data_IF_032193768561
#
_entry.id   IF_032193768561
#
_cell.length_a   1.000
_cell.length_b   1.000
_cell.length_c   1.000
_cell.angle_alpha   90.00
_cell.angle_beta   90.00
_cell.angle_gamma   90.00
#
_symmetry.space_group_name_H-M   'P 1'
#
loop_
_entity.id
_entity.type
_entity.pdbx_description
1 polymer ?
#
# COMPACT_ATOMS: atom_id res chain seq x y z
N UNK A 1 -11.86 -3.26 6.79
CA UNK A 1 -10.49 -2.34 6.79
C UNK A 1 -10.19 -2.17 8.34
N UNK A 2 -9.05 -2.49 8.72
CA UNK A 2 -7.93 -2.12 10.15
C UNK A 2 -6.56 -1.33 9.99
N UNK A 3 -6.31 -0.58 11.05
CA UNK A 3 -5.07 -0.83 11.10
C UNK A 3 -4.07 -2.22 11.42
N UNK A 4 -2.87 -2.14 10.86
CA UNK A 4 -2.51 -3.94 10.66
C UNK A 4 -2.61 -4.14 12.37
N UNK A 5 -1.59 -3.50 12.99
CA UNK A 5 -1.95 -3.87 14.50
C UNK A 5 -3.26 -4.69 14.88
N UNK A 6 -4.60 -3.73 14.58
CA UNK A 6 -5.66 -4.47 14.59
C UNK A 6 -5.97 -5.85 13.52
N UNK A 7 -5.71 -5.60 12.44
CA UNK A 7 -6.24 -6.79 11.81
C UNK A 7 -5.97 -8.05 11.30
N UNK A 8 -6.79 -8.22 11.67
CA UNK A 8 -6.91 -10.42 11.95
C UNK A 8 -7.42 -10.62 11.13
N UNK A 9 -7.32 -12.15 10.82
CA UNK A 9 -8.03 -12.81 9.21
C UNK A 9 -8.94 -12.66 8.98
N UNK A 10 -9.99 -12.94 10.08
CA UNK A 10 -11.76 -12.53 9.36
C UNK A 10 -12.01 -11.31 9.09
N UNK A 11 -10.94 -10.13 9.64
CA UNK A 11 -11.27 -8.48 8.90
C UNK A 11 -10.51 -8.72 7.62
N UNK A 12 -9.24 -9.30 7.22
CA UNK A 12 -8.95 -9.70 6.05
C UNK A 12 -9.55 -10.28 4.78
N UNK A 13 -10.21 -10.79 5.17
CA UNK A 13 -11.15 -12.42 4.62
C UNK A 13 -12.18 -11.15 4.02
N UNK A 14 -13.12 -10.85 4.60
CA UNK A 14 -14.46 -9.76 4.22
C UNK A 14 -14.04 -8.99 2.86
N UNK A 15 -13.02 -8.10 3.06
CA UNK A 15 -12.93 -7.28 1.54
C UNK A 15 -12.13 -8.25 0.88
N UNK A 16 -11.18 -8.80 1.12
CA UNK A 16 -10.16 -10.08 0.03
C UNK A 16 -11.12 -10.87 -1.05
N UNK A 17 -12.13 -11.80 -0.39
CA UNK A 17 -13.12 -12.50 -0.86
C UNK A 17 -13.81 -12.00 -1.62
N UNK A 18 -14.72 -10.65 -1.65
CA UNK A 18 -15.26 -9.66 -2.19
C UNK A 18 -14.81 -9.47 -3.70
N UNK A 19 -13.09 -9.17 -3.55
CA UNK A 19 -12.49 -8.66 -4.99
C UNK A 19 -11.54 -9.74 -5.58
N UNK A 20 -10.46 -10.24 -4.91
CA UNK A 20 -9.72 -11.10 -4.81
C UNK A 20 -10.43 -12.50 -5.22
N UNK A 21 -10.84 -13.33 -4.47
CA UNK A 21 -11.21 -14.74 -4.58
C UNK A 21 -12.11 -14.04 -5.89
N UNK A 22 -13.38 -13.23 -5.78
CA UNK A 22 -14.12 -13.46 -7.02
C UNK A 22 -13.79 -12.60 -8.01
N UNK A 23 -12.55 -12.06 -8.25
CA UNK A 23 -12.02 -11.88 -9.18
C UNK A 23 -11.08 -13.05 -9.89
N UNK A 24 -10.79 -14.06 -9.05
CA UNK A 24 -10.07 -14.80 -9.82
C UNK A 24 -11.17 -16.49 -10.09
N UNK A 25 -12.50 -16.64 -9.31
CA UNK A 25 -13.13 -17.37 -9.62
C UNK A 25 -13.89 -16.73 -11.16
N UNK A 26 -14.24 -15.73 -11.43
CA UNK A 26 -14.57 -14.97 -12.43
C UNK A 26 -13.62 -15.14 -13.48
N UNK A 27 -12.07 -14.89 -13.25
CA UNK A 27 -10.94 -15.34 -14.27
C UNK A 27 -11.50 -16.75 -14.49
N UNK A 28 -11.06 -17.64 -13.87
CA UNK A 28 -10.90 -19.31 -14.25
C UNK A 28 -12.02 -19.65 -15.03
N UNK A 29 -13.63 -19.21 -14.72
CA UNK A 29 -14.29 -19.34 -15.36
C UNK A 29 -14.88 -18.66 -16.56
N UNK A 30 -14.36 -17.66 -17.59
CA UNK A 30 -13.70 -16.75 -18.47
C UNK A 30 -12.72 -17.31 -18.99
N UNK A 31 -12.18 -18.30 -18.16
CA UNK A 31 -11.30 -19.03 -19.33
C UNK A 31 -11.67 -20.76 -19.55
N UNK A 32 -12.11 -21.35 -18.83
CA UNK A 32 -12.98 -22.55 -18.75
C UNK A 32 -13.90 -22.86 -19.56
N UNK A 33 -14.56 -21.96 -20.08
CA UNK A 33 -16.25 -21.82 -20.49
C UNK A 33 -16.06 -20.66 -21.68
N UNK A 34 -16.77 -20.87 -22.94
CA UNK A 34 -16.52 -20.15 -23.79
C UNK A 34 -18.01 -19.12 -23.20
N UNK A 35 -17.49 -18.29 -23.74
CA UNK A 35 -18.38 -16.68 -23.68
C UNK A 35 -18.48 -16.06 -24.71
N UNK A 36 -19.09 -16.06 -25.65
CA UNK A 36 -19.19 -15.41 -26.99
C UNK A 36 -19.99 -13.82 -26.96
N UNK A 37 -20.37 -13.91 -25.80
CA UNK A 37 -21.52 -12.62 -25.36
C UNK A 37 -20.35 -11.59 -24.49
N UNK A 38 -19.39 -11.70 -23.91
CA UNK A 38 -18.31 -11.27 -23.08
C UNK A 38 -17.27 -10.37 -24.10
N UNK A 39 -17.90 -9.37 -24.20
CA UNK A 39 -17.15 -8.37 -25.34
C UNK A 39 -16.43 -7.04 -24.36
N UNK A 40 -16.43 -7.14 -22.90
CA UNK A 40 -15.45 -6.41 -21.99
C UNK A 40 -15.35 -6.76 -20.23
N UNK A 41 -14.22 -6.90 -20.00
CA UNK A 41 -14.38 -6.80 -18.09
C UNK A 41 -13.85 -5.98 -17.58
N UNK A 42 -14.46 -5.29 -17.04
CA UNK A 42 -14.08 -4.02 -16.46
C UNK A 42 -14.06 -4.48 -14.75
N UNK A 43 -13.04 -4.46 -13.91
CA UNK A 43 -12.49 -4.49 -12.44
C UNK A 43 -12.26 -2.94 -12.40
N UNK A 44 -13.30 -2.92 -10.88
CA UNK A 44 -12.92 -1.91 -10.02
C UNK A 44 -11.44 -1.80 -8.98
N UNK A 45 -10.71 -0.91 -9.09
CA UNK A 45 -9.62 -0.28 -8.36
C UNK A 45 -9.45 0.87 -7.33
N UNK A 46 -8.91 0.86 -6.70
CA UNK A 46 -8.74 1.93 -5.72
C UNK A 46 -7.53 1.81 -4.58
N UNK A 47 -6.80 2.61 -4.52
CA UNK A 47 -5.66 3.15 -3.47
C UNK A 47 -4.49 2.02 -3.60
N UNK A 48 -4.43 0.91 -4.80
CA UNK A 48 -3.30 0.10 -4.84
C UNK A 48 -2.17 0.84 -4.93
N UNK A 49 -2.05 1.88 -6.02
CA UNK A 49 -0.94 2.68 -6.12
C UNK A 49 -0.63 3.16 -5.18
N UNK A 50 -1.03 3.94 -4.56
CA UNK A 50 -0.62 4.96 -3.45
C UNK A 50 -0.94 4.37 -1.57
N UNK A 51 -2.07 3.34 -1.44
CA UNK A 51 -2.07 2.79 -0.47
C UNK A 51 -3.23 3.78 0.78
N UNK A 52 -3.83 3.04 1.29
CA UNK A 52 -4.53 4.45 2.54
C UNK A 52 -4.04 3.72 3.69
N UNK A 53 -3.65 4.58 4.92
CA UNK A 53 -4.06 3.82 6.28
C UNK A 53 -5.10 2.92 6.68
N UNK A 54 -4.93 1.86 7.24
CA UNK A 54 -6.08 1.10 6.88
C UNK A 54 -6.56 0.17 6.56
N UNK A 55 -5.85 0.06 5.14
CA UNK A 55 -6.74 -0.27 4.30
C UNK A 55 -5.74 -1.53 3.43
N UNK A 56 -4.51 -1.75 4.10
CA UNK A 56 -3.56 -2.97 3.73
C UNK A 56 -4.47 -4.04 2.97
N UNK A 57 -5.21 -4.98 3.34
CA UNK A 57 -6.41 -5.52 2.45
C UNK A 57 -7.08 -4.73 1.54
N UNK A 58 -7.90 -3.97 1.79
CA UNK A 58 -8.20 -3.45 0.71
C UNK A 58 -7.07 -2.96 -0.83
N UNK A 59 -6.20 -1.90 -0.24
CA UNK A 59 -5.38 -2.05 -0.77
C UNK A 59 -4.51 -3.05 -2.10
N UNK A 60 -4.25 -3.98 -1.28
CA UNK A 60 -3.82 -5.36 -2.05
C UNK A 60 -4.96 -6.03 -2.52
N UNK A 61 -5.94 -6.02 -2.12
CA UNK A 61 -7.11 -6.52 -3.02
C UNK A 61 -7.28 -6.09 -4.31
N UNK A 62 -7.16 -4.72 -4.29
CA UNK A 62 -7.45 -3.84 -5.59
C UNK A 62 -5.84 -3.74 -6.41
N UNK A 63 -4.92 -3.71 -5.89
CA UNK A 63 -3.29 -4.32 -6.62
C UNK A 63 -3.68 -5.50 -7.64
N UNK A 64 -4.19 -6.93 -6.72
CA UNK A 64 -4.39 -7.98 -7.48
C UNK A 64 -5.19 -7.71 -8.76
N UNK A 65 -6.19 -6.95 -8.41
CA UNK A 65 -7.10 -6.47 -9.87
C UNK A 65 -6.63 -5.60 -10.98
N UNK A 66 -5.60 -5.05 -10.64
CA UNK A 66 -4.73 -4.31 -11.35
C UNK A 66 -3.87 -5.18 -12.15
N UNK A 67 -3.05 -6.23 -11.32
CA UNK A 67 -2.35 -7.30 -12.27
C UNK A 67 -3.07 -8.16 -12.88
N UNK A 68 -4.26 -8.56 -12.48
CA UNK A 68 -5.23 -9.48 -13.45
C UNK A 68 -5.37 -9.09 -14.86
N UNK A 69 -5.98 -7.98 -14.73
CA UNK A 69 -5.97 -7.12 -16.18
C UNK A 69 -4.81 -6.94 -17.09
N UNK A 70 -3.77 -6.56 -16.21
CA UNK A 70 -2.94 -6.63 -17.22
C UNK A 70 -2.24 -8.18 -17.48
N UNK A 71 -2.07 -8.99 -16.87
CA UNK A 71 -2.27 -10.79 -17.42
C UNK A 71 -3.28 -11.05 -18.25
N UNK A 72 -4.65 -10.83 -18.17
CA UNK A 72 -5.82 -10.84 -19.08
C UNK A 72 -5.16 -10.19 -20.84
N UNK A 73 -4.81 -9.17 -20.22
CA UNK A 73 -4.77 -8.13 -21.99
C UNK A 73 -3.34 -8.69 -22.36
N UNK A 74 -2.27 -9.03 -21.62
CA UNK A 74 -0.93 -10.06 -21.91
C UNK A 74 -1.08 -11.55 -23.05
N UNK A 75 -2.85 -11.44 -22.44
CA UNK A 75 -3.22 -12.72 -22.93
C UNK A 75 -4.22 -12.48 -24.41
N UNK A 76 -4.40 -11.05 -24.77
CA UNK A 76 -5.34 -11.20 -25.75
C UNK A 76 -6.93 -10.74 -25.32
N UNK A 77 -6.82 -10.93 -24.02
CA UNK A 77 -8.11 -11.15 -23.58
C UNK A 77 -8.32 -9.22 -23.18
N UNK A 78 -9.87 -8.65 -23.63
CA UNK A 78 -10.05 -7.28 -23.53
C UNK A 78 -10.66 -7.74 -21.74
N UNK A 79 -9.88 -6.69 -20.76
CA UNK A 79 -10.60 -6.44 -19.67
C UNK A 79 -9.38 -4.80 -18.96
N UNK A 80 -10.53 -4.46 -18.68
CA UNK A 80 -10.43 -2.88 -18.11
C UNK A 80 -10.06 -3.07 -16.22
N UNK A 81 -8.69 -2.03 -15.80
CA UNK A 81 -9.25 -2.02 -14.84
C UNK A 81 -9.11 -0.16 -14.36
N UNK A 82 -10.01 0.21 -13.38
CA UNK A 82 -10.05 1.85 -13.41
C UNK A 82 -9.90 1.56 -11.81
N UNK A 83 -8.67 2.91 -11.72
CA UNK A 83 -8.22 2.72 -10.30
C UNK A 83 -8.73 4.01 -9.74
N UNK A 84 -10.05 3.98 -9.14
CA UNK A 84 -10.51 5.03 -8.27
C UNK A 84 -10.34 5.92 -7.03
N UNK A 85 -10.04 7.26 -7.22
CA UNK A 85 -10.29 8.02 -5.79
C UNK A 85 -11.58 7.95 -5.60
N UNK A 86 -12.00 9.05 -4.12
CA UNK A 86 -13.16 9.03 -3.58
C UNK A 86 -14.21 9.31 -4.38
N UNK A 87 -15.39 9.09 -4.87
CA UNK A 87 -16.60 9.77 -4.82
C UNK A 87 -17.15 10.67 -4.08
N UNK A 88 -17.91 12.04 -4.13
CA UNK A 88 -17.98 12.51 -2.93
C UNK A 88 -19.67 12.70 -3.04
N UNK A 89 -20.17 12.26 -4.00
CA UNK A 89 -22.19 12.36 -4.15
C UNK A 89 -22.68 10.89 -3.91
N UNK A 90 -21.97 9.63 -3.90
CA UNK A 90 -22.35 8.21 -3.99
C UNK A 90 -20.82 7.44 -3.01
N UNK A 91 -21.70 6.20 -2.75
CA UNK A 91 -20.97 5.12 -2.47
C UNK A 91 -20.12 5.19 -1.15
N UNK A 92 -18.91 4.56 -0.89
CA UNK A 92 -18.82 4.55 0.60
C UNK A 92 -18.19 6.34 1.08
N UNK A 93 -17.77 7.09 0.32
CA UNK A 93 -17.82 8.38 0.95
C UNK A 93 -19.14 9.43 1.08
N UNK A 94 -19.70 8.93 0.35
CA UNK A 94 -20.89 9.64 0.40
C UNK A 94 -21.95 9.22 2.01
N UNK A 95 -21.10 8.60 2.90
CA UNK A 95 -21.57 7.94 3.91
C UNK A 95 -20.35 8.43 5.60
N UNK A 96 -20.37 9.20 5.11
CA UNK A 96 -18.64 9.84 5.93
C UNK A 96 -19.38 10.61 6.85
N UNK A 97 -19.09 11.48 7.60
CA UNK A 97 -19.68 12.40 8.74
C UNK A 97 -18.89 13.55 8.22
N UNK A 98 -20.01 14.77 8.11
CA UNK A 98 -19.32 16.11 7.58
C UNK A 98 -17.87 16.29 8.14
N UNK A 99 -17.66 15.83 9.19
CA UNK A 99 -16.10 16.36 9.76
C UNK A 99 -14.85 15.28 9.25
N UNK A 100 -15.52 13.91 8.68
CA UNK A 100 -14.77 13.31 7.63
C UNK A 100 -14.99 14.12 6.29
N UNK A 101 -15.73 14.09 6.07
CA UNK A 101 -15.65 14.77 4.42
C UNK A 101 -15.53 16.29 4.68
N UNK A 102 -15.10 17.15 5.40
CA UNK A 102 -14.65 17.71 5.51
C UNK A 102 -12.84 17.99 5.21
N UNK A 103 -12.76 16.80 6.33
CA UNK A 103 -11.23 16.27 6.73
C UNK A 103 -10.48 15.86 5.09
N UNK A 104 -11.22 14.98 4.28
CA UNK A 104 -11.01 14.00 2.92
C UNK A 104 -11.02 15.27 1.63
N UNK A 105 -11.84 16.02 1.68
CA UNK A 105 -11.79 17.51 0.89
C UNK A 105 -10.07 18.09 1.03
N UNK A 106 -9.73 18.34 2.29
CA UNK A 106 -8.72 19.37 2.74
C UNK A 106 -7.52 18.53 2.75
N UNK A 107 -7.28 17.06 2.21
CA UNK A 107 -6.06 16.28 2.19
C UNK A 107 -5.35 16.23 0.84
N UNK A 108 -4.19 15.73 0.72
CA UNK A 108 -3.57 15.33 -0.28
C UNK A 108 -4.53 15.09 -0.97
N UNK A 109 -5.46 13.91 -1.58
CA UNK A 109 -6.25 13.39 -2.01
C UNK A 109 -8.18 13.42 -2.11
N UNK A 110 -8.34 14.61 -2.25
CA UNK A 110 -9.91 14.78 -1.97
C UNK A 110 -10.57 14.26 -2.75
N UNK A 111 -12.07 13.98 -2.66
CA UNK A 111 -13.11 13.59 -3.50
C UNK A 111 -13.59 13.90 -4.43
N UNK A 112 -14.10 13.93 -5.49
CA UNK A 112 -14.82 14.24 -6.49
C UNK A 112 -15.72 13.99 -6.67
N UNK A 113 -16.54 15.13 -7.47
CA UNK A 113 -17.83 14.95 -8.03
C UNK A 113 -18.28 13.88 -8.85
N UNK A 114 -19.45 13.89 -9.01
CA UNK A 114 -19.99 12.81 -10.07
C UNK A 114 -19.60 13.60 -11.82
N UNK A 115 -19.49 14.52 -11.85
CA UNK A 115 -19.15 15.20 -13.64
C UNK A 115 -17.55 14.70 -13.51
N UNK A 116 -16.82 15.63 -12.98
CA UNK A 116 -15.77 15.12 -12.99
C UNK A 116 -15.06 13.70 -12.58
N UNK A 117 -15.21 12.92 -11.95
CA UNK A 117 -15.26 11.82 -11.94
C UNK A 117 -15.42 10.76 -13.41
N UNK A 118 -16.76 11.43 -14.05
CA UNK A 118 -17.08 10.55 -15.12
C UNK A 118 -16.12 11.67 -16.58
N UNK A 119 -15.70 12.76 -15.68
CA UNK A 119 -14.76 13.48 -17.23
C UNK A 119 -13.70 12.95 -16.80
N UNK A 120 -13.22 12.23 -15.64
CA UNK A 120 -11.96 12.20 -15.49
C UNK A 120 -11.33 10.52 -16.54
N UNK A 121 -13.27 9.98 -15.96
CA UNK A 121 -13.18 8.29 -16.62
C UNK A 121 -13.42 8.17 -18.70
N UNK A 122 -14.05 9.28 -19.06
CA UNK A 122 -13.90 9.67 -20.63
C UNK A 122 -11.97 9.68 -20.80
N UNK A 123 -11.68 10.78 -20.37
CA UNK A 123 -10.17 10.79 -20.46
C UNK A 123 -9.33 9.67 -20.55
N UNK A 124 -9.79 9.04 -19.50
CA UNK A 124 -8.95 7.75 -19.06
C UNK A 124 -9.27 6.79 -20.46
N UNK A 125 -10.58 6.44 -20.32
CA UNK A 125 -10.64 5.75 -21.93
C UNK A 125 -10.06 6.15 -23.29
N UNK A 126 -10.16 7.47 -23.42
CA UNK A 126 -9.59 7.89 -24.84
C UNK A 126 -8.05 7.88 -24.65
N UNK A 127 -7.74 7.34 -24.13
CA UNK A 127 -5.85 7.28 -23.92
C UNK A 127 -5.85 5.48 -24.38
N UNK A 128 -6.81 4.50 -24.31
CA UNK A 128 -6.86 3.57 -24.69
C UNK A 128 -5.91 2.56 -23.90
N UNK A 129 -5.25 2.94 -23.09
CA UNK A 129 -4.68 2.25 -21.53
C UNK A 129 -5.96 0.75 -21.04
N UNK A 130 -5.21 -0.11 -20.75
CA UNK A 130 -6.66 -1.18 -20.43
C UNK A 130 -6.41 -0.57 -19.02
N UNK A 131 -5.46 0.06 -18.37
CA UNK A 131 -5.34 0.32 -17.01
C UNK A 131 -4.77 1.51 -16.61
N UNK A 132 -5.57 2.54 -15.76
CA UNK A 132 -5.64 3.79 -15.74
C UNK A 132 -6.31 4.46 -14.01
N UNK A 133 -5.56 5.23 -13.72
CA UNK A 133 -6.37 6.01 -12.60
C UNK A 133 -7.08 7.21 -12.61
N UNK A 134 -7.91 7.44 -11.81
CA UNK A 134 -8.47 8.67 -11.72
C UNK A 134 -8.75 8.96 -10.21
N UNK A 135 -8.38 10.32 -9.93
CA UNK A 135 -8.27 10.92 -8.67
C UNK A 135 -8.03 12.16 -8.74
N UNK A 136 -8.40 12.93 -8.12
CA UNK A 136 -8.52 14.51 -7.53
C UNK A 136 -6.89 14.16 -6.63
N UNK A 137 -6.18 15.20 -6.93
CA UNK A 137 -4.69 15.41 -5.63
C UNK A 137 -4.69 17.41 -5.44
N UNK A 138 -4.18 17.52 -4.27
CA UNK A 138 -3.90 18.77 -3.77
C UNK A 138 -2.81 18.52 -4.26
N UNK A 139 -2.02 19.50 -5.46
CA UNK A 139 -0.65 19.60 -5.42
C UNK A 139 0.24 20.21 -4.24
N UNK A 140 -0.55 21.26 -3.82
CA UNK A 140 -0.12 22.21 -2.37
C UNK A 140 -0.06 21.10 -0.96
N UNK A 141 -0.99 20.48 -0.70
CA UNK A 141 -0.99 19.98 0.19
C UNK A 141 -0.15 18.73 0.40
N UNK A 142 0.37 17.56 -1.60
CA UNK A 142 1.08 17.46 -1.35
C UNK A 142 2.12 17.55 -1.28
N UNK A 143 2.80 18.18 -1.85
CA UNK A 143 4.22 19.26 -2.08
C UNK A 143 4.27 19.38 -0.22
N UNK A 144 3.59 19.93 0.30
CA UNK A 144 3.61 19.98 1.73
C UNK A 144 3.93 18.98 2.44
N UNK A 145 3.44 18.05 2.18
CA UNK A 145 3.51 16.39 2.95
C UNK A 145 4.76 16.08 2.71
N UNK A 146 5.39 16.03 1.51
CA UNK A 146 6.81 15.72 0.73
C UNK A 146 7.65 16.64 1.32
N UNK A 147 7.82 18.30 1.24
CA UNK A 147 8.30 19.24 1.68
C UNK A 147 8.77 19.11 3.54
N UNK A 148 10.01 19.17 3.93
CA UNK A 148 10.48 18.64 5.05
C UNK A 148 10.38 17.62 5.20
N UNK A 149 10.16 16.64 4.40
CA UNK A 149 10.91 14.95 4.29
C UNK A 149 12.73 14.90 4.57
N UNK A 150 13.17 15.64 4.85
CA UNK A 150 14.37 16.00 5.58
C UNK A 150 14.61 15.60 6.47
N UNK A 151 13.55 15.07 7.39
CA UNK A 151 13.33 14.47 8.67
C UNK A 151 13.47 13.07 8.62
N UNK A 152 13.47 11.85 8.86
CA UNK A 152 13.62 10.58 8.21
C UNK A 152 12.27 9.55 9.24
N UNK A 153 11.72 9.97 10.39
CA UNK A 153 10.48 10.07 10.50
C UNK A 153 9.50 10.36 9.12
N UNK A 154 9.43 11.63 8.74
CA UNK A 154 8.75 12.06 7.57
C UNK A 154 9.22 11.19 6.41
N UNK A 155 9.90 10.52 6.20
CA UNK A 155 10.08 9.45 4.73
C UNK A 155 8.44 8.54 5.08
N UNK A 156 8.22 8.47 6.21
CA UNK A 156 6.29 7.95 6.06
C UNK A 156 5.46 8.97 5.13
N UNK A 157 5.74 10.08 5.37
CA UNK A 157 4.78 11.11 4.58
C UNK A 157 4.92 11.17 3.03
N UNK A 158 6.53 10.44 2.86
CA UNK A 158 6.52 10.61 1.59
C UNK A 158 5.60 9.22 0.51
N UNK A 159 5.39 8.17 1.47
CA UNK A 159 4.09 7.20 1.23
C UNK A 159 3.21 7.71 1.64
N UNK A 160 2.14 8.50 1.02
CA UNK A 160 0.83 9.12 1.55
C UNK A 160 0.43 8.42 2.80
N UNK A 161 0.61 6.98 2.79
CA UNK A 161 -0.64 6.25 3.71
C UNK A 161 -0.15 4.99 4.43
N UNK A 162 1.29 5.17 4.47
CA UNK A 162 2.62 4.11 5.48
C UNK A 162 1.70 3.77 6.77
N UNK A 163 1.36 2.41 7.02
CA UNK A 163 1.18 2.37 8.13
C UNK A 163 2.57 2.59 9.54
N UNK A 164 2.71 2.83 10.39
CA UNK A 164 3.58 1.98 11.85
C UNK A 164 3.04 1.33 11.95
N UNK A 165 3.82 -0.06 11.83
CA UNK A 165 3.54 -1.22 13.17
C UNK A 165 5.14 -1.42 13.75
N UNK A 166 4.79 -0.14 15.05
CA UNK A 166 6.32 -0.28 16.11
C UNK A 166 6.72 -1.89 16.31
N UNK A 167 7.46 -2.31 15.78
CA UNK A 167 8.11 -3.44 15.56
C UNK A 167 7.59 -4.25 17.07
N UNK A 168 7.09 -5.49 17.42
CA UNK A 168 7.04 -6.07 18.60
C UNK A 168 8.51 -6.40 19.26
N UNK A 169 8.95 -6.38 20.25
CA UNK A 169 10.36 -6.49 21.23
C UNK A 169 10.62 -7.84 20.42
N UNK A 170 11.74 -8.00 19.47
CA UNK A 170 12.43 -9.28 19.31
C UNK A 170 12.21 -10.41 20.37
N UNK A 171 11.41 -11.25 19.61
CA UNK A 171 11.18 -12.22 20.78
C UNK A 171 12.84 -12.95 21.36
N UNK A 172 13.84 -13.08 20.62
CA UNK A 172 15.02 -13.67 20.52
C UNK A 172 16.08 -12.34 19.83
N UNK A 173 17.47 -12.21 20.44
CA UNK A 173 18.42 -11.44 19.68
C UNK A 173 19.13 -12.43 19.04
N UNK A 174 18.64 -12.84 18.04
CA UNK A 174 19.60 -13.67 16.69
C UNK A 174 19.67 -13.44 15.87
N UNK A 175 20.54 -13.45 14.66
CA UNK A 175 21.21 -12.92 13.51
C UNK A 175 19.75 -12.35 12.43
N UNK A 176 19.18 -13.44 12.37
CA UNK A 176 17.45 -13.06 11.28
C UNK A 176 16.83 -12.38 11.99
N UNK A 177 16.90 -12.19 13.49
CA UNK A 177 15.99 -11.28 14.09
C UNK A 177 16.16 -9.75 14.01
N UNK A 178 17.49 -9.64 14.55
CA UNK A 178 18.05 -8.33 14.40
C UNK A 178 18.70 -7.72 13.25
N UNK A 179 18.88 -8.61 12.13
CA UNK A 179 19.38 -7.66 10.51
C UNK A 179 18.05 -7.14 10.48
N UNK A 180 16.83 -7.61 10.66
CA UNK A 180 15.38 -6.66 10.51
C UNK A 180 15.12 -5.95 11.26
N UNK A 181 15.51 -5.71 12.62
CA UNK A 181 15.48 -4.62 13.35
C UNK A 181 16.67 -3.74 12.70
N UNK A 182 17.83 -4.05 12.14
CA UNK A 182 19.17 -3.11 11.96
C UNK A 182 18.26 -2.52 10.71
N UNK A 183 17.66 -2.87 9.60
CA UNK A 183 17.31 -1.86 8.50
C UNK A 183 16.18 -1.29 8.90
N UNK A 184 15.40 -1.75 9.44
CA UNK A 184 14.06 -0.66 10.37
C UNK A 184 15.20 0.61 11.55
N UNK A 185 15.86 0.42 11.98
CA UNK A 185 16.48 0.92 12.76
C UNK A 185 17.10 1.92 12.12
N UNK A 186 17.77 1.81 10.92
CA UNK A 186 18.52 3.33 10.13
C UNK A 186 17.80 4.53 9.75
N UNK A 187 16.52 4.45 10.78
CA UNK A 187 15.97 6.12 10.66
C UNK A 187 16.84 7.14 11.67
N UNK A 188 16.32 8.28 12.04
CA UNK A 188 17.22 9.30 12.19
C UNK A 188 17.75 8.84 14.40
N UNK A 189 17.30 7.58 14.73
CA UNK A 189 17.39 7.07 15.77
C UNK A 189 18.87 7.01 15.87
N UNK A 190 19.79 6.83 14.25
CA UNK A 190 21.23 6.98 14.92
C UNK A 190 21.50 8.27 15.48
N UNK A 191 20.88 9.29 16.31
CA UNK A 191 21.29 10.35 16.83
C UNK A 191 20.79 10.38 18.46
N UNK A 192 20.03 9.15 18.63
CA UNK A 192 19.27 8.74 20.46
C UNK A 192 20.78 8.16 21.03
N UNK A 193 21.23 8.85 21.98
CA UNK A 193 22.99 8.00 22.36
C UNK A 193 22.22 6.66 22.97
N UNK A 194 20.84 6.48 23.41
CA UNK A 194 20.41 5.49 23.66
C UNK A 194 20.85 3.99 22.65
N UNK A 195 20.59 4.81 21.32
CA UNK A 195 19.97 3.64 20.09
C UNK A 195 21.18 2.99 19.19
N UNK A 196 22.40 4.24 19.87
CA UNK A 196 23.79 4.12 19.34
C UNK A 196 24.52 2.62 20.35
N UNK A 197 23.79 2.99 21.63
CA UNK A 197 24.49 1.97 23.05
C UNK A 197 23.40 0.87 22.42
N UNK A 198 23.07 0.67 21.95
CA UNK A 198 22.14 -0.67 21.82
C UNK A 198 22.33 -1.32 20.59
N UNK A 199 22.82 -0.68 19.53
CA UNK A 199 23.54 -1.31 18.59
C UNK A 199 24.76 -1.59 18.90
N UNK A 200 25.72 -0.99 19.46
CA UNK A 200 27.00 -0.93 20.36
C UNK A 200 27.30 -1.98 21.60
N UNK A 201 25.81 -2.35 22.16
CA UNK A 201 26.16 -3.08 23.04
C UNK A 201 26.23 -4.56 22.03
N UNK A 202 24.78 -4.61 20.89
CA UNK A 202 24.79 -5.71 20.26
C UNK A 202 26.06 -6.00 19.52
N UNK A 203 26.87 -5.50 19.57
CA UNK A 203 28.45 -5.66 18.48
C UNK A 203 29.44 -6.16 19.48
N UNK A 204 29.11 -4.92 20.89
CA UNK A 204 30.40 -5.37 22.12
C UNK A 204 29.79 -7.01 23.07
N UNK A 205 28.20 -7.60 22.85
CA UNK A 205 28.16 -8.37 23.60
C UNK A 205 28.84 -9.64 23.85
N UNK A 206 29.22 -9.82 24.80
CA UNK A 206 29.87 -11.20 25.11
C UNK A 206 29.71 -12.30 24.19
N UNK A 207 28.67 -12.72 23.74
CA UNK A 207 27.20 -13.27 23.34
C UNK A 207 27.76 -13.66 22.34
N UNK A 208 27.88 -12.42 21.32
CA UNK A 208 27.91 -12.36 19.81
C UNK A 208 29.30 -12.20 19.63
N UNK A 209 30.59 -11.84 20.45
CA UNK A 209 31.70 -12.29 20.24
C UNK A 209 31.98 -13.91 20.61
N UNK A 210 31.12 -14.42 21.35
CA UNK A 210 31.27 -15.89 21.55
C UNK A 210 30.86 -16.98 19.87
N UNK A 211 30.17 -16.42 19.00
CA UNK A 211 29.55 -16.40 17.99
C UNK A 211 30.36 -16.27 16.80
N UNK A 212 31.05 -15.17 16.92
CA UNK A 212 31.92 -14.74 16.13
C UNK A 212 32.93 -15.66 15.64
N UNK A 213 33.45 -16.80 16.03
CA UNK A 213 34.42 -17.23 15.14
C UNK A 213 34.19 -18.07 13.48
N UNK A 214 32.99 -17.65 13.23
CA UNK A 214 32.39 -18.61 11.94
C UNK A 214 32.51 -17.20 10.88
N UNK A 215 32.51 -15.96 10.98
CA UNK A 215 32.25 -14.89 10.21
C UNK A 215 33.40 -14.20 9.94
N UNK A 216 34.14 -14.33 9.59
CA UNK A 216 35.13 -13.77 8.48
C UNK A 216 35.45 -12.33 8.01
N UNK A 217 36.35 -11.39 8.03
CA UNK A 217 36.72 -10.02 8.11
C UNK A 217 35.86 -9.63 7.35
N UNK A 218 34.79 -9.75 6.20
CA UNK A 218 33.89 -9.17 5.29
C UNK A 218 33.08 -8.04 6.20
N UNK A 219 32.44 -8.32 7.43
CA UNK A 219 31.37 -7.79 7.99
C UNK A 219 32.07 -6.53 8.65
N UNK A 220 33.28 -6.07 8.76
CA UNK A 220 33.99 -5.05 9.51
C UNK A 220 34.42 -3.70 8.69
N UNK A 221 34.16 -4.04 7.46
CA UNK A 221 34.77 -3.27 6.36
C UNK A 221 33.45 -2.00 5.62
N UNK A 222 32.01 -1.97 6.30
CA UNK A 222 31.09 -1.48 5.74
C UNK A 222 31.04 -0.20 7.21
#
# INVERSE_FOLDING_TARGET
DSMLMNLNWDKFETVFESKHYAALYLHDGLERFSNPLLRFLWLFSSTSVYGNMGQINYSGSNAFLDALTRHRNAKGRICMAVQWGAWGDVGMASTMSDAMRLRTMNSPMPYFTNPEGLAGLEKGLSTGLPYFSVFKFNPHVMLQTVQGADHPNMCHYRNFYCEVVPTPMAPTLDRHHLYTIFRMGRGPQSKNPNAVATCKQAYINPAVAKNEREWGEDFRQW
#
